data_IF_079691874332
#
_entry.id   IF_079691874332
#
_cell.length_a   1.000
_cell.length_b   1.000
_cell.length_c   1.000
_cell.angle_alpha   90.00
_cell.angle_beta   90.00
_cell.angle_gamma   90.00
#
_symmetry.space_group_name_H-M   'P 1'
#
loop_
_entity.id
_entity.type
_entity.pdbx_description
1 polymer ?
#
# COMPACT_ATOMS: atom_id res chain seq x y z
N UNK A 1 -27.99 46.38 -14.67
CA UNK A 1 -29.14 47.31 -14.18
C UNK A 1 -30.38 46.57 -14.07
N UNK A 2 -31.09 45.46 -12.58
CA UNK A 2 -31.73 45.23 -13.14
C UNK A 2 -32.80 45.30 -12.05
N UNK A 3 -34.04 45.51 -12.38
CA UNK A 3 -35.56 45.46 -11.43
C UNK A 3 -36.07 44.43 -11.68
N UNK A 4 -36.48 43.81 -10.38
CA UNK A 4 -37.98 42.78 -10.44
C UNK A 4 -38.12 41.73 -9.57
N UNK A 5 -38.69 41.59 -8.48
CA UNK A 5 -39.42 40.40 -7.43
C UNK A 5 -39.07 39.41 -7.99
N UNK A 6 -39.10 38.11 -7.16
CA UNK A 6 -38.86 37.12 -7.00
C UNK A 6 -40.34 36.23 -6.87
N UNK A 7 -40.71 35.18 -7.93
CA UNK A 7 -41.31 34.53 -7.99
C UNK A 7 -41.35 33.43 -9.34
N UNK A 8 -41.03 32.05 -8.87
CA UNK A 8 -41.27 30.66 -9.77
C UNK A 8 -39.71 30.42 -9.95
N UNK A 9 -40.00 28.65 -10.50
CA UNK A 9 -38.91 27.85 -10.88
C UNK A 9 -37.80 28.53 -11.69
N UNK A 10 -36.61 28.18 -11.16
CA UNK A 10 -35.69 28.85 -12.52
C UNK A 10 -35.28 27.91 -13.44
N UNK A 11 -35.85 27.54 -14.33
CA UNK A 11 -35.07 26.99 -15.80
C UNK A 11 -34.20 28.20 -16.59
N UNK A 12 -32.74 27.65 -16.50
CA UNK A 12 -32.13 28.65 -17.28
C UNK A 12 -32.62 28.07 -18.60
N UNK A 13 -32.81 29.17 -19.68
CA UNK A 13 -33.04 28.62 -20.99
C UNK A 13 -32.08 29.90 -21.59
N UNK A 14 -30.87 29.74 -22.04
CA UNK A 14 -30.29 30.53 -22.81
C UNK A 14 -31.46 30.84 -24.30
N UNK A 15 -31.93 32.47 -24.27
CA UNK A 15 -32.56 32.65 -25.50
C UNK A 15 -31.55 32.67 -26.88
N UNK A 16 -32.16 32.42 -28.02
CA UNK A 16 -31.32 32.17 -29.11
C UNK A 16 -30.41 33.85 -29.63
N UNK A 17 -29.37 33.50 -29.03
CA UNK A 17 -28.47 34.43 -29.72
C UNK A 17 -27.72 34.29 -30.88
N UNK A 18 -28.12 35.10 -32.13
CA UNK A 18 -27.79 35.08 -33.31
C UNK A 18 -26.72 35.07 -33.32
N UNK A 19 -25.14 34.25 -33.80
CA UNK A 19 -24.58 34.10 -33.61
C UNK A 19 -23.53 34.36 -35.05
N UNK A 20 -21.94 35.04 -35.28
CA UNK A 20 -22.03 35.19 -36.73
C UNK A 20 -20.70 33.69 -36.70
N UNK A 21 -20.72 33.59 -38.18
CA UNK A 21 -20.27 32.01 -38.42
C UNK A 21 -18.96 32.40 -37.93
N UNK A 22 -18.03 31.01 -37.16
CA UNK A 22 -16.46 31.44 -36.94
C UNK A 22 -16.48 31.41 -35.35
N UNK A 23 -17.70 31.85 -34.73
CA UNK A 23 -17.62 32.33 -33.09
C UNK A 23 -17.24 30.68 -32.31
N UNK A 24 -15.68 30.80 -32.15
CA UNK A 24 -15.71 29.70 -30.92
C UNK A 24 -16.05 29.76 -29.86
N UNK A 25 -16.57 29.05 -29.04
CA UNK A 25 -16.50 29.06 -27.64
C UNK A 25 -15.64 27.94 -27.13
N UNK A 26 -14.28 28.88 -25.98
CA UNK A 26 -14.27 28.11 -25.23
C UNK A 26 -14.41 28.49 -24.08
N UNK A 27 -15.03 27.54 -23.41
CA UNK A 27 -15.86 28.04 -21.69
C UNK A 27 -15.24 26.64 -20.67
N UNK A 28 -15.01 27.08 -19.41
CA UNK A 28 -14.46 25.91 -18.56
C UNK A 28 -15.31 24.68 -17.93
N UNK A 29 -17.13 25.41 -18.30
CA UNK A 29 -17.62 24.35 -17.40
C UNK A 29 -19.34 24.01 -18.30
N UNK A 30 -19.60 22.97 -18.05
CA UNK A 30 -20.75 22.44 -18.31
C UNK A 30 -21.76 21.49 -17.72
N UNK A 31 -22.88 21.54 -17.46
CA UNK A 31 -23.43 20.73 -16.77
C UNK A 31 -25.19 20.29 -17.61
N UNK A 32 -25.69 19.23 -17.80
CA UNK A 32 -26.83 18.82 -18.21
C UNK A 32 -27.66 17.32 -17.54
N UNK A 33 -28.77 17.74 -17.89
CA UNK A 33 -29.87 16.43 -17.04
C UNK A 33 -30.78 16.08 -18.43
N UNK A 34 -31.27 15.56 -18.42
CA UNK A 34 -32.71 14.76 -19.04
C UNK A 34 -33.42 13.61 -18.08
N UNK A 35 -34.69 13.20 -18.72
CA UNK A 35 -35.25 12.35 -18.18
C UNK A 35 -34.59 11.00 -18.93
N UNK A 36 -34.02 9.69 -18.14
CA UNK A 36 -33.55 9.08 -18.51
C UNK A 36 -32.36 8.85 -18.75
N UNK A 37 -31.22 8.23 -17.32
CA UNK A 37 -29.75 8.15 -17.37
C UNK A 37 -28.17 8.88 -18.11
N UNK A 38 -28.73 10.03 -17.73
CA UNK A 38 -26.75 10.81 -18.08
C UNK A 38 -26.59 11.20 -17.36
N UNK A 39 -24.97 10.95 -16.33
CA UNK A 39 -24.19 11.87 -15.83
C UNK A 39 -23.46 12.29 -16.57
N UNK A 40 -23.26 13.68 -15.99
CA UNK A 40 -22.36 14.77 -16.98
C UNK A 40 -20.75 13.94 -17.45
N UNK A 41 -21.30 14.16 -19.20
CA UNK A 41 -20.82 13.29 -19.70
C UNK A 41 -19.46 15.12 -19.99
N UNK A 42 -17.77 14.21 -19.94
CA UNK A 42 -17.22 14.99 -20.36
C UNK A 42 -16.10 14.17 -21.41
N UNK A 43 -16.81 14.73 -22.84
CA UNK A 43 -16.16 14.72 -24.21
C UNK A 43 -15.15 14.71 -24.42
N UNK A 44 -13.98 14.17 -25.04
CA UNK A 44 -13.39 14.40 -25.62
C UNK A 44 -11.60 13.78 -26.14
N UNK A 45 -12.22 13.01 -27.14
CA UNK A 45 -11.29 12.14 -27.94
C UNK A 45 -10.50 11.02 -27.45
N UNK A 46 -9.78 10.26 -27.31
CA UNK A 46 -8.62 9.38 -27.16
C UNK A 46 -8.79 8.75 -25.09
N UNK A 47 -9.27 10.31 -24.79
CA UNK A 47 -9.02 10.09 -23.09
C UNK A 47 -10.42 11.09 -22.55
N UNK A 48 -10.89 10.93 -21.55
CA UNK A 48 -11.88 11.42 -20.94
C UNK A 48 -11.84 11.61 -19.34
N UNK A 49 -12.16 12.74 -18.88
CA UNK A 49 -12.22 13.11 -17.86
C UNK A 49 -12.74 14.21 -16.93
N UNK A 50 -12.87 14.06 -15.44
CA UNK A 50 -13.40 15.68 -14.45
C UNK A 50 -11.99 15.91 -14.12
N UNK A 51 -11.43 17.02 -14.07
CA UNK A 51 -10.75 17.50 -13.10
C UNK A 51 -11.52 18.07 -12.14
N UNK A 52 -10.83 18.02 -10.57
CA UNK A 52 -11.38 18.49 -8.91
C UNK A 52 -10.24 19.48 -8.79
N UNK A 53 -10.73 20.75 -8.73
CA UNK A 53 -10.04 21.51 -8.18
C UNK A 53 -10.15 21.39 -6.66
N UNK A 54 -8.82 21.89 -6.11
CA UNK A 54 -8.82 21.90 -4.70
C UNK A 54 -8.93 23.69 -4.46
N UNK A 55 -9.31 24.05 -3.10
CA UNK A 55 -9.72 26.01 -3.02
C UNK A 55 -7.90 27.01 -3.78
N UNK A 56 -6.94 26.10 -2.80
CA UNK A 56 -5.97 26.44 -3.39
C UNK A 56 -4.97 26.63 -5.09
N UNK A 57 -6.31 26.04 -6.26
CA UNK A 57 -5.73 26.02 -7.69
C UNK A 57 -5.07 25.12 -8.09
N UNK A 58 -5.39 24.15 -7.64
CA UNK A 58 -4.73 22.74 -7.32
C UNK A 58 -5.44 21.85 -8.40
N UNK A 59 -5.37 20.97 -8.96
CA UNK A 59 -6.45 19.83 -9.34
C UNK A 59 -5.73 18.23 -9.57
N UNK A 60 -7.10 17.59 -9.29
CA UNK A 60 -6.73 15.92 -9.61
C UNK A 60 -7.65 15.49 -10.78
N UNK A 61 -7.47 15.01 -11.63
CA UNK A 61 -8.13 13.93 -12.86
C UNK A 61 -8.71 12.93 -12.06
N UNK A 62 -10.14 12.95 -12.02
CA UNK A 62 -10.51 11.22 -12.64
C UNK A 62 -10.35 10.74 -14.32
N UNK A 63 -10.57 9.87 -14.91
CA UNK A 63 -10.28 9.89 -16.07
C UNK A 63 -10.62 8.22 -16.48
N UNK A 64 -10.96 8.00 -17.47
CA UNK A 64 -10.72 7.26 -18.22
C UNK A 64 -9.31 7.03 -19.28
N UNK A 65 -8.92 6.04 -19.44
CA UNK A 65 -7.70 6.21 -20.82
C UNK A 65 -8.30 5.89 -21.85
N UNK A 66 -7.26 5.87 -23.08
CA UNK A 66 -7.34 5.39 -24.26
C UNK A 66 -7.71 3.80 -24.68
N UNK A 67 -7.93 3.27 -23.32
CA UNK A 67 -7.89 1.76 -23.29
C UNK A 67 -9.36 1.40 -21.97
N UNK A 68 -9.96 2.06 -21.80
CA UNK A 68 -11.00 2.48 -20.84
C UNK A 68 -10.82 2.07 -19.65
N UNK A 69 -9.26 2.58 -19.27
CA UNK A 69 -8.97 1.99 -17.52
C UNK A 69 -9.00 3.26 -16.99
N UNK A 70 -9.45 3.14 -15.43
CA UNK A 70 -9.79 4.64 -15.29
C UNK A 70 -8.85 4.58 -14.12
N UNK A 71 -8.64 5.46 -14.16
CA UNK A 71 -6.93 6.46 -13.45
C UNK A 71 -8.13 7.51 -12.57
N UNK A 72 -7.19 7.27 -11.15
CA UNK A 72 -7.21 8.75 -10.01
C UNK A 72 -6.40 9.05 -10.24
N UNK A 73 -5.91 10.51 -10.03
CA UNK A 73 -4.89 11.16 -9.85
C UNK A 73 -4.50 11.57 -8.61
N UNK A 74 -3.09 11.22 -8.37
CA UNK A 74 -2.82 11.08 -6.91
C UNK A 74 -1.69 12.58 -7.14
N UNK A 75 -1.46 13.01 -8.17
CA UNK A 75 -0.89 13.78 -8.11
C UNK A 75 -1.34 15.33 -9.35
N UNK A 76 -0.66 15.95 -10.20
CA UNK A 76 -0.65 16.62 -11.58
C UNK A 76 -0.34 15.47 -12.60
N UNK A 77 0.18 14.40 -12.26
CA UNK A 77 1.17 14.15 -13.62
C UNK A 77 1.06 11.84 -12.61
N UNK A 78 1.23 12.10 -11.52
CA UNK A 78 0.85 10.71 -10.88
C UNK A 78 -0.73 9.98 -10.68
N UNK A 79 -0.84 8.86 -10.86
CA UNK A 79 -1.97 7.88 -10.74
C UNK A 79 -2.53 6.67 -10.41
N UNK A 80 -2.96 6.09 -10.01
CA UNK A 80 -3.37 4.76 -9.63
C UNK A 80 -4.27 4.20 -10.99
N UNK A 81 -4.49 3.29 -11.39
CA UNK A 81 -4.94 3.04 -12.81
C UNK A 81 -5.71 1.69 -12.14
N UNK A 82 -6.89 1.49 -12.59
CA UNK A 82 -7.80 -0.12 -12.59
C UNK A 82 -7.85 -0.45 -14.14
N UNK A 83 -7.38 -1.32 -14.79
CA UNK A 83 -7.53 -1.73 -16.17
C UNK A 83 -8.50 -3.60 -15.84
N UNK A 84 -8.73 -4.35 -16.54
CA UNK A 84 -9.42 -5.35 -16.61
C UNK A 84 -8.20 -6.58 -16.42
N UNK A 85 -7.09 -6.26 -16.95
CA UNK A 85 -5.45 -6.89 -16.26
C UNK A 85 -4.96 -6.87 -15.25
N UNK A 86 -5.06 -5.45 -14.77
CA UNK A 86 -3.71 -5.32 -13.85
C UNK A 86 -4.93 -3.73 -12.88
N UNK A 87 -4.32 -3.65 -11.50
CA UNK A 87 -4.21 -2.42 -11.26
C UNK A 87 -2.84 -2.04 -11.03
N UNK A 88 -2.55 -0.68 -11.07
CA UNK A 88 -0.85 -0.03 -11.49
C UNK A 88 -0.83 1.18 -10.96
N UNK A 89 0.34 1.66 -10.60
CA UNK A 89 0.23 3.37 -10.45
C UNK A 89 1.27 3.50 -11.71
N UNK A 90 1.46 4.98 -11.62
CA UNK A 90 1.95 5.30 -12.47
C UNK A 90 3.38 5.49 -12.39
N UNK A 91 3.96 5.14 -11.21
CA UNK A 91 5.27 5.27 -10.55
C UNK A 91 6.18 3.89 -10.32
N UNK A 92 7.06 3.70 -11.05
CA UNK A 92 7.85 2.56 -10.47
C UNK A 92 8.66 2.22 -9.47
N UNK A 93 8.24 1.34 -8.17
CA UNK A 93 9.19 0.87 -7.26
C UNK A 93 8.63 2.45 -6.39
N UNK A 94 7.27 3.22 -6.55
CA UNK A 94 7.43 4.15 -5.36
C UNK A 94 6.57 4.22 -4.25
N UNK A 95 5.18 3.78 -4.87
CA UNK A 95 3.69 3.72 -4.22
C UNK A 95 4.13 2.16 -3.43
N UNK A 96 3.44 2.56 -2.05
CA UNK A 96 3.63 1.17 -1.13
C UNK A 96 2.00 0.52 -1.03
N UNK A 97 1.73 -0.69 -0.94
CA UNK A 97 0.53 -1.07 -0.79
C UNK A 97 0.06 -1.12 0.76
N UNK A 98 -0.45 0.02 1.29
CA UNK A 98 -0.31 0.15 2.80
C UNK A 98 0.85 0.50 3.72
N UNK A 99 0.57 0.89 4.95
CA UNK A 99 1.71 1.76 5.54
C UNK A 99 1.84 0.76 7.17
N UNK A 100 2.97 1.22 8.02
CA UNK A 100 2.81 0.07 8.85
C UNK A 100 2.15 0.43 9.80
N UNK A 101 1.05 2.19 10.29
CA UNK A 101 -0.43 2.33 10.60
C UNK A 101 -1.26 1.47 10.28
N UNK A 102 -1.14 1.33 8.71
CA UNK A 102 -2.09 1.73 8.19
C UNK A 102 -2.31 -0.22 7.31
N UNK A 103 -1.91 -0.76 7.61
CA UNK A 103 -2.08 -2.44 7.14
C UNK A 103 -3.80 -3.01 6.24
N UNK A 104 -3.00 -3.44 5.34
CA UNK A 104 -4.10 -4.60 4.92
C UNK A 104 -4.58 -5.95 5.68
N UNK A 105 -5.72 -6.27 5.79
CA UNK A 105 -5.74 -7.56 7.21
C UNK A 105 -5.19 -8.81 6.01
N UNK A 106 -5.86 -9.18 5.13
CA UNK A 106 -5.11 -10.37 4.36
C UNK A 106 -5.18 -9.99 3.17
N UNK A 107 -4.59 -10.33 1.86
CA UNK A 107 -4.24 -10.57 0.65
C UNK A 107 -4.78 -11.70 -0.29
N UNK A 108 -5.34 -11.74 -1.02
CA UNK A 108 -6.02 -12.93 -1.72
C UNK A 108 -5.63 -12.71 -2.83
N UNK A 109 -5.13 -13.96 -3.39
CA UNK A 109 -4.27 -13.96 -5.08
C UNK A 109 -4.31 -15.89 -5.22
N UNK A 110 -4.09 -15.66 -6.29
CA UNK A 110 -4.10 -16.90 -7.12
C UNK A 110 -2.92 -17.86 -7.03
N UNK A 111 -1.66 -16.71 -7.00
CA UNK A 111 -0.36 -17.37 -6.75
C UNK A 111 0.22 -16.73 -5.87
N UNK A 112 1.46 -16.98 -5.72
CA UNK A 112 2.24 -15.97 -4.71
C UNK A 112 2.66 -14.95 -5.49
N UNK A 113 3.17 -14.17 -5.13
CA UNK A 113 3.76 -12.63 -5.24
C UNK A 113 5.20 -12.86 -6.29
N UNK A 114 5.51 -12.01 -7.10
CA UNK A 114 6.61 -11.68 -8.17
C UNK A 114 7.29 -10.89 -7.19
N UNK A 115 8.33 -10.90 -6.92
CA UNK A 115 9.64 -9.90 -6.51
C UNK A 115 11.10 -9.97 -7.78
N UNK A 116 10.91 -8.98 -8.19
CA UNK A 116 12.12 -8.32 -9.07
C UNK A 116 13.49 -9.04 -8.36
N UNK A 117 14.24 -9.71 -9.41
CA UNK A 117 15.47 -10.72 -9.11
C UNK A 117 16.73 -10.48 -9.70
N UNK A 118 16.11 -9.36 -10.74
CA UNK A 118 17.46 -9.34 -12.21
C UNK A 118 18.72 -8.98 -11.83
N UNK A 119 19.60 -9.48 -12.29
CA UNK A 119 21.00 -9.75 -11.94
C UNK A 119 21.74 -8.48 -12.28
N UNK A 120 21.04 -7.78 -13.38
CA UNK A 120 21.62 -6.38 -13.37
C UNK A 120 21.11 -5.29 -12.79
N UNK A 121 20.17 -5.43 -11.40
CA UNK A 121 19.96 -4.65 -11.11
C UNK A 121 20.44 -4.96 -9.11
N UNK A 122 21.23 -5.86 -9.18
CA UNK A 122 22.02 -6.41 -7.73
C UNK A 122 23.26 -5.76 -8.32
N UNK A 123 24.41 -5.56 -6.95
CA UNK A 123 25.49 -6.10 -6.75
C UNK A 123 26.11 -7.30 -7.01
N UNK A 124 27.10 -7.67 -7.53
CA UNK A 124 27.63 -9.41 -7.14
C UNK A 124 27.04 -9.75 -6.14
N UNK A 125 26.88 -11.32 -6.13
CA UNK A 125 26.33 -11.93 -5.30
C UNK A 125 27.42 -12.27 -3.93
N UNK A 126 26.87 -11.73 -2.81
CA UNK A 126 28.23 -12.63 -1.98
C UNK A 126 27.82 -13.94 -1.15
N UNK A 127 28.59 -14.40 -0.79
CA UNK A 127 28.24 -15.69 0.32
C UNK A 127 27.93 -15.15 1.77
N UNK A 128 26.68 -15.72 2.09
CA UNK A 128 26.27 -15.75 3.19
C UNK A 128 27.44 -15.76 4.49
N UNK A 129 27.39 -15.31 5.64
CA UNK A 129 28.81 -15.40 6.56
C UNK A 129 28.63 -16.15 7.22
N UNK A 130 29.35 -17.10 8.27
CA UNK A 130 28.88 -18.19 8.96
C UNK A 130 28.89 -17.74 10.37
N UNK A 131 28.99 -16.22 10.56
CA UNK A 131 28.84 -15.15 12.18
C UNK A 131 27.33 -15.10 11.62
N UNK A 132 26.47 -14.61 10.56
CA UNK A 132 25.05 -14.16 10.52
C UNK A 132 24.09 -15.60 10.18
N UNK A 133 24.94 -16.50 9.74
CA UNK A 133 23.67 -18.09 9.76
C UNK A 133 24.03 -18.65 11.29
N UNK A 134 25.21 -18.29 11.97
CA UNK A 134 25.36 -18.84 13.57
C UNK A 134 24.40 -17.74 14.35
N UNK A 135 24.11 -16.57 14.21
CA UNK A 135 23.17 -15.96 14.36
C UNK A 135 21.72 -16.15 14.15
N UNK A 136 21.34 -16.74 13.16
CA UNK A 136 20.30 -17.44 12.92
C UNK A 136 19.65 -18.79 13.52
N UNK A 137 20.94 -19.29 13.38
CA UNK A 137 20.32 -20.72 14.21
C UNK A 137 20.18 -20.27 15.72
N UNK A 138 19.99 -19.23 16.11
CA UNK A 138 19.71 -19.01 17.59
C UNK A 138 18.13 -18.85 17.78
N UNK A 139 17.47 -18.51 16.42
CA UNK A 139 15.94 -17.92 16.20
C UNK A 139 15.21 -19.24 16.29
N UNK A 140 14.25 -18.99 16.95
CA UNK A 140 12.84 -20.12 17.46
C UNK A 140 11.74 -19.98 15.95
N UNK A 141 11.41 -21.30 15.48
CA UNK A 141 10.04 -21.38 14.96
C UNK A 141 8.95 -21.32 15.62
N UNK A 142 7.75 -20.52 15.96
CA UNK A 142 6.97 -20.85 16.99
C UNK A 142 5.55 -20.92 16.45
N UNK A 143 4.59 -21.32 17.05
CA UNK A 143 3.13 -21.21 17.37
C UNK A 143 2.63 -19.91 17.96
N UNK A 144 1.60 -19.16 17.37
CA UNK A 144 1.41 -18.20 18.08
C UNK A 144 -0.75 -17.81 18.29
N UNK A 145 -1.40 -17.40 18.63
CA UNK A 145 -2.62 -17.15 18.43
C UNK A 145 -2.69 -15.29 18.58
N UNK A 146 -3.35 -14.73 18.02
CA UNK A 146 -3.25 -13.38 18.08
C UNK A 146 -4.30 -12.82 19.01
N UNK A 147 -3.49 -12.00 20.02
CA UNK A 147 -4.58 -11.55 21.07
C UNK A 147 -5.91 -11.24 21.30
N UNK A 148 -6.05 -10.17 20.22
CA UNK A 148 -6.86 -9.54 19.76
C UNK A 148 -8.43 -10.51 19.14
N UNK A 149 -7.58 -12.06 18.50
CA UNK A 149 -8.64 -12.92 18.07
C UNK A 149 -8.85 -13.80 19.16
N UNK A 150 -8.11 -13.72 20.16
CA UNK A 150 -7.94 -14.83 21.33
C UNK A 150 -9.49 -13.86 22.17
N UNK A 151 -9.40 -12.79 22.38
CA UNK A 151 -10.17 -11.53 22.99
C UNK A 151 -11.66 -12.18 22.29
N UNK A 152 -11.81 -12.49 20.76
CA UNK A 152 -13.04 -11.68 20.18
C UNK A 152 -13.49 -13.57 20.37
N UNK A 153 -12.85 -14.45 19.86
CA UNK A 153 -13.09 -15.71 19.55
C UNK A 153 -12.65 -16.91 20.67
N UNK A 154 -12.18 -16.64 21.25
CA UNK A 154 -11.67 -17.80 22.26
C UNK A 154 -10.96 -18.30 21.86
N UNK A 155 -11.19 -19.98 22.27
CA UNK A 155 -10.29 -20.77 21.93
C UNK A 155 -11.00 -21.57 20.65
N UNK A 156 -11.51 -20.57 19.81
CA UNK A 156 -12.18 -20.73 18.35
C UNK A 156 -10.36 -19.97 17.48
N UNK A 157 -9.65 -19.26 18.41
CA UNK A 157 -8.93 -18.46 17.74
C UNK A 157 -7.81 -19.63 16.84
N UNK A 158 -8.02 -19.30 15.70
CA UNK A 158 -6.71 -19.98 15.04
C UNK A 158 -5.24 -19.92 15.47
N UNK A 159 -4.72 -21.08 15.44
CA UNK A 159 -3.17 -21.16 15.77
C UNK A 159 -2.48 -20.66 14.09
N UNK A 160 -1.47 -19.80 14.60
CA UNK A 160 -0.38 -19.30 13.36
C UNK A 160 0.77 -20.03 13.64
N UNK A 161 1.94 -19.98 12.68
CA UNK A 161 2.81 -20.61 13.07
C UNK A 161 3.67 -19.72 11.87
N UNK A 162 5.05 -19.10 12.60
CA UNK A 162 5.88 -18.11 12.51
C UNK A 162 7.18 -18.08 13.54
N UNK A 163 7.72 -16.39 13.26
CA UNK A 163 8.40 -16.11 14.34
C UNK A 163 8.54 -15.02 15.19
N UNK A 164 8.91 -14.22 16.03
CA UNK A 164 8.91 -13.13 16.87
C UNK A 164 9.65 -12.01 15.82
N UNK A 165 9.89 -10.73 16.04
CA UNK A 165 10.57 -10.03 15.49
C UNK A 165 11.70 -9.40 16.53
N UNK A 166 11.51 -9.32 17.61
CA UNK A 166 12.29 -9.28 18.45
C UNK A 166 13.11 -10.53 18.91
N UNK A 167 12.75 -11.43 18.84
CA UNK A 167 13.60 -12.84 18.69
C UNK A 167 14.37 -13.22 17.99
N UNK A 168 14.81 -12.51 16.76
CA UNK A 168 15.51 -12.33 15.57
C UNK A 168 16.19 -11.23 15.98
N UNK A 169 15.60 -9.94 16.08
CA UNK A 169 16.82 -9.38 16.71
C UNK A 169 17.54 -9.14 17.82
N UNK A 170 17.00 -10.05 19.01
CA UNK A 170 17.68 -10.42 20.21
C UNK A 170 19.05 -11.32 19.74
N UNK A 171 18.38 -12.78 19.18
CA UNK A 171 19.30 -13.69 18.45
C UNK A 171 20.60 -12.69 17.66
N UNK A 172 20.26 -12.01 16.76
CA UNK A 172 21.61 -10.97 16.04
C UNK A 172 22.58 -10.07 17.25
N UNK A 173 21.86 -9.48 18.04
CA UNK A 173 22.81 -8.59 19.00
C UNK A 173 23.56 -9.88 20.06
N UNK A 174 23.04 -10.77 20.42
CA UNK A 174 24.13 -11.79 21.56
C UNK A 174 25.39 -12.05 20.37
N UNK A 175 24.74 -12.42 19.14
CA UNK A 175 26.18 -12.69 18.04
C UNK A 175 27.23 -11.25 17.80
N UNK A 176 26.99 -10.15 18.21
CA UNK A 176 27.20 -8.63 17.87
C UNK A 176 26.77 -8.20 16.95
N UNK A 177 26.10 -8.20 15.99
CA UNK A 177 25.00 -8.32 14.88
C UNK A 177 24.18 -7.64 15.31
N UNK A 178 23.65 -6.62 14.16
CA UNK A 178 22.80 -5.58 14.37
C UNK A 178 21.43 -6.00 12.42
N UNK A 179 20.72 -6.85 13.15
CA UNK A 179 19.76 -7.49 12.76
C UNK A 179 18.93 -6.75 11.75
N UNK A 180 18.86 -4.74 11.69
CA UNK A 180 18.04 -4.15 11.17
C UNK A 180 19.29 -3.86 9.92
N UNK A 181 20.51 -4.33 9.85
CA UNK A 181 21.26 -3.99 8.38
C UNK A 181 20.61 -5.29 7.51
N UNK A 182 20.29 -6.43 7.79
CA UNK A 182 19.60 -7.09 6.56
C UNK A 182 17.82 -7.35 6.74
N UNK A 183 17.63 -7.02 5.52
CA UNK A 183 16.03 -6.76 4.91
C UNK A 183 15.23 -7.49 5.51
N UNK A 184 15.57 -8.65 6.73
CA UNK A 184 14.58 -9.60 6.67
C UNK A 184 14.08 -8.75 8.09
N UNK A 185 14.56 -7.90 9.01
CA UNK A 185 13.77 -7.31 10.10
C UNK A 185 13.74 -5.81 9.75
N UNK A 186 12.41 -5.23 10.25
CA UNK A 186 11.64 -3.85 9.94
C UNK A 186 11.56 -3.38 11.21
N UNK A 187 11.41 -1.97 11.47
CA UNK A 187 11.08 -1.35 12.72
C UNK A 187 10.93 0.18 11.84
N UNK A 188 9.05 0.59 12.08
CA UNK A 188 9.04 1.74 11.94
C UNK A 188 8.30 2.33 12.83
N UNK A 189 8.17 3.66 13.05
CA UNK A 189 7.45 4.36 14.11
C UNK A 189 6.69 5.31 13.79
N UNK A 190 5.81 5.99 14.28
CA UNK A 190 4.92 7.29 13.85
C UNK A 190 4.47 7.85 14.90
N UNK A 191 4.06 9.02 14.90
CA UNK A 191 3.91 9.85 15.62
C UNK A 191 2.18 9.61 15.71
N UNK A 192 1.56 10.78 16.64
CA UNK A 192 0.21 10.73 16.58
C UNK A 192 -0.57 11.82 15.53
N UNK A 193 -1.42 11.27 15.04
CA UNK A 193 -2.19 12.12 14.22
C UNK A 193 -3.80 12.32 14.42
N UNK A 194 -4.10 13.54 13.92
CA UNK A 194 -4.51 14.43 14.90
C UNK A 194 -5.49 15.11 13.28
N UNK A 195 -7.06 15.00 13.63
CA UNK A 195 -7.90 15.45 12.88
C UNK A 195 -8.87 17.03 12.96
N UNK A 196 -9.08 17.95 12.75
CA UNK A 196 -9.33 19.26 12.67
C UNK A 196 -11.24 18.93 13.54
N UNK A 197 -12.02 18.61 14.05
CA UNK A 197 -13.24 18.79 14.93
C UNK A 197 -14.21 19.93 13.52
N UNK A 198 -14.78 19.66 12.85
CA UNK A 198 -15.75 20.39 12.26
C UNK A 198 -17.19 20.00 12.40
N UNK A 199 -17.69 21.23 12.67
CA UNK A 199 -19.21 21.16 13.46
C UNK A 199 -19.73 21.83 12.25
N UNK A 200 -20.94 21.39 11.91
CA UNK A 200 -22.40 22.51 11.32
C UNK A 200 -23.00 23.44 12.24
N UNK A 201 -22.37 24.81 11.10
CA UNK A 201 -23.40 25.66 11.77
C UNK A 201 -23.94 26.42 10.49
N UNK A 202 -25.31 26.87 10.50
CA UNK A 202 -26.36 27.92 9.69
C UNK A 202 -25.84 28.83 10.29
N UNK A 203 -25.05 29.63 8.41
CA UNK A 203 -24.79 30.95 8.21
C UNK A 203 -26.26 32.06 8.20
N UNK A 204 -26.12 33.02 8.41
CA UNK A 204 -27.18 33.96 8.33
C UNK A 204 -28.50 34.18 7.30
N UNK A 205 -27.94 33.27 6.12
CA UNK A 205 -29.07 32.78 4.85
C UNK A 205 -29.61 31.48 4.91
N UNK A 206 -29.22 31.08 6.89
CA UNK A 206 -29.91 29.69 6.73
C UNK A 206 -29.60 28.90 6.11
N UNK A 207 -28.11 28.70 5.79
CA UNK A 207 -27.15 27.86 4.42
C UNK A 207 -26.27 27.08 5.58
N UNK A 208 -26.08 25.91 5.70
CA UNK A 208 -25.16 24.90 6.54
C UNK A 208 -23.65 24.69 5.95
N UNK A 209 -23.10 25.79 6.69
CA UNK A 209 -21.58 25.58 6.73
C UNK A 209 -20.68 24.76 7.52
N UNK A 210 -19.86 24.14 7.55
CA UNK A 210 -19.04 22.97 8.28
C UNK A 210 -17.75 24.32 8.47
N UNK A 211 -17.68 24.73 10.16
CA UNK A 211 -16.71 25.08 10.38
C UNK A 211 -15.63 24.97 11.27
N UNK A 212 -14.74 24.78 11.35
CA UNK A 212 -13.77 24.19 12.18
C UNK A 212 -13.56 25.23 13.03
N UNK A 213 -13.67 24.20 14.23
CA UNK A 213 -13.98 24.31 16.08
C UNK A 213 -12.78 25.02 16.44
N UNK A 214 -11.53 24.94 15.83
CA UNK A 214 -10.26 25.20 16.73
C UNK A 214 -9.81 23.18 17.64
N UNK A 215 -10.62 22.76 17.64
CA UNK A 215 -10.44 21.49 18.19
C UNK A 215 -9.82 20.46 17.70
N UNK A 216 -8.96 19.91 17.91
CA UNK A 216 -8.36 18.56 17.32
C UNK A 216 -8.83 17.21 17.76
N UNK A 217 -9.38 16.60 17.06
CA UNK A 217 -9.64 14.75 17.61
C UNK A 217 -8.40 13.93 17.25
N UNK A 218 -7.80 13.03 17.95
CA UNK A 218 -6.62 12.13 18.06
C UNK A 218 -7.36 11.16 17.18
N UNK A 219 -7.33 10.70 16.00
CA UNK A 219 -7.37 9.50 14.86
C UNK A 219 -6.36 8.20 15.02
N UNK A 220 -5.48 8.90 15.28
CA UNK A 220 -4.06 7.92 15.47
C UNK A 220 -3.08 7.87 16.17
N UNK A 221 -3.18 7.04 17.49
CA UNK A 221 -2.12 7.60 18.50
C UNK A 221 -0.33 7.26 18.22
N UNK A 222 0.24 7.91 18.70
CA UNK A 222 1.94 7.70 18.24
C UNK A 222 2.43 5.63 18.46
N UNK A 223 2.86 5.50 17.81
CA UNK A 223 3.34 3.66 18.14
C UNK A 223 4.82 3.60 17.69
N UNK A 224 4.69 2.33 17.61
CA UNK A 224 5.74 1.65 16.74
C UNK A 224 5.56 0.29 16.51
N UNK A 225 6.31 -0.52 15.27
CA UNK A 225 5.92 -2.15 15.35
C UNK A 225 7.76 -2.56 14.91
N UNK A 226 7.79 -3.51 14.90
CA UNK A 226 8.58 -4.38 14.99
C UNK A 226 7.75 -5.19 13.55
N UNK A 227 8.30 -5.50 12.70
CA UNK A 227 7.84 -6.60 11.37
C UNK A 227 9.34 -7.28 10.64
N UNK A 228 9.02 -8.91 10.41
CA UNK A 228 9.85 -9.39 9.45
C UNK A 228 9.54 -9.89 7.89
N UNK A 229 9.86 -9.89 7.22
CA UNK A 229 9.97 -10.24 6.01
C UNK A 229 10.14 -12.10 5.84
N UNK A 230 9.24 -12.32 5.98
CA UNK A 230 9.00 -13.41 5.44
C UNK A 230 9.59 -14.39 4.48
N UNK A 231 9.77 -14.35 3.57
CA UNK A 231 10.62 -15.13 2.06
C UNK A 231 12.28 -14.81 3.10
N UNK A 232 12.35 -13.27 3.06
CA UNK A 232 14.42 -13.21 3.72
C UNK A 232 14.37 -14.00 4.43
N UNK A 233 13.52 -14.45 5.60
CA UNK A 233 13.44 -15.12 6.90
C UNK A 233 13.98 -16.59 6.22
N UNK A 234 12.86 -17.19 5.11
CA UNK A 234 13.01 -18.23 4.57
C UNK A 234 14.10 -18.17 3.86
N UNK A 235 14.91 -17.63 2.91
CA UNK A 235 15.93 -17.77 2.21
C UNK A 235 17.38 -18.03 3.14
N UNK A 236 17.05 -17.71 3.96
CA UNK A 236 18.41 -17.27 5.38
C UNK A 236 17.95 -18.71 5.51
N UNK A 237 17.11 -19.10 6.41
CA UNK A 237 17.05 -20.58 6.88
C UNK A 237 17.01 -21.47 6.44
N UNK A 238 16.75 -21.48 4.43
CA UNK A 238 17.35 -22.69 3.83
C UNK A 238 18.71 -22.44 3.70
N UNK A 239 19.66 -21.50 3.28
CA UNK A 239 21.19 -21.71 3.56
C UNK A 239 21.44 -22.10 5.21
N UNK A 240 21.23 -21.62 6.45
CA UNK A 240 21.49 -22.13 7.26
C UNK A 240 21.12 -23.63 7.31
N UNK A 241 19.97 -24.07 6.93
CA UNK A 241 20.31 -25.84 7.07
C UNK A 241 20.42 -26.16 5.84
N UNK A 242 21.31 -25.81 4.53
CA UNK A 242 22.29 -26.66 3.62
C UNK A 242 23.56 -26.13 4.11
N UNK A 243 24.14 -25.36 4.99
CA UNK A 243 25.28 -25.37 5.78
C UNK A 243 24.98 -26.67 6.47
N UNK A 244 24.05 -26.27 7.54
CA UNK A 244 24.13 -27.76 8.39
C UNK A 244 24.56 -29.02 8.12
N UNK A 245 23.43 -29.39 7.02
CA UNK A 245 23.59 -30.67 6.33
C UNK A 245 24.93 -31.33 5.88
N UNK A 246 25.40 -29.93 4.52
CA UNK A 246 26.97 -30.20 4.46
C UNK A 246 28.07 -30.12 6.02
N UNK A 247 27.72 -29.54 6.66
CA UNK A 247 28.55 -30.00 7.83
C UNK A 247 28.35 -31.53 8.32
N UNK A 248 26.90 -32.23 8.45
CA UNK A 248 26.63 -33.12 8.83
C UNK A 248 27.15 -34.25 7.41
N UNK A 249 27.13 -34.06 6.51
CA UNK A 249 27.84 -34.81 5.69
C UNK A 249 29.39 -35.02 5.77
N UNK A 250 29.96 -34.03 6.02
CA UNK A 250 31.34 -34.15 6.05
C UNK A 250 31.81 -34.75 7.61
N UNK A 251 30.77 -34.79 8.51
CA UNK A 251 31.34 -35.54 9.34
C UNK A 251 31.08 -37.23 9.54
N UNK A 252 29.88 -37.43 8.56
CA UNK A 252 29.66 -38.45 8.49
C UNK A 252 30.46 -39.40 7.09
N UNK A 253 30.72 -38.69 6.86
CA UNK A 253 32.13 -39.26 5.47
C UNK A 253 32.95 -39.92 6.54
N UNK A 254 33.50 -38.60 7.24
CA UNK A 254 34.50 -39.13 8.23
C UNK A 254 34.25 -40.46 9.23
N UNK A 255 33.24 -40.48 9.45
CA UNK A 255 33.33 -41.56 10.34
C UNK A 255 32.39 -43.04 9.18
N UNK A 256 32.36 -43.01 8.35
CA UNK A 256 32.31 -44.08 7.71
C UNK A 256 34.01 -44.79 7.08
N UNK A 257 34.72 -43.02 6.94
CA UNK A 257 36.24 -43.70 6.43
C UNK A 257 37.22 -44.02 7.34
N UNK A 258 36.45 -44.09 8.54
CA UNK A 258 37.22 -44.65 10.05
C UNK A 258 36.65 -45.82 10.32
N UNK A 259 35.11 -46.26 10.28
CA UNK A 259 34.78 -47.82 10.30
C UNK A 259 34.97 -48.72 8.99
N UNK A 260 35.86 -48.07 7.86
CA UNK A 260 35.79 -48.93 6.23
C UNK A 260 34.17 -49.14 5.83
N UNK A 261 33.56 -48.65 6.01
CA UNK A 261 32.23 -48.83 5.60
C UNK A 261 32.10 -48.23 4.36
N UNK A 262 31.76 -48.93 3.23
CA UNK A 262 31.52 -48.29 2.20
C UNK A 262 30.49 -47.28 1.30
N UNK A 263 30.84 -46.13 0.82
CA UNK A 263 29.99 -45.15 0.73
C UNK A 263 28.38 -45.45 0.64
N UNK A 264 27.26 -45.15 0.69
CA UNK A 264 25.87 -45.06 0.56
C UNK A 264 26.10 -44.55 -1.22
N UNK A 265 25.34 -45.50 -2.51
CA UNK A 265 24.84 -45.08 -3.72
C UNK A 265 24.11 -43.67 -3.21
N UNK A 266 24.81 -43.14 -4.20
CA UNK A 266 24.22 -41.66 -4.30
C UNK A 266 22.84 -41.63 -5.41
#
# INVERSE_FOLDING_TARGET
MYFGTMSGRYEWRYKIATMPASTLFSSDRFRFTGDGDIFHAIGGGSASGVKLFKSNGEYRTLSFDSSDRLRLGLTKTAWIQFGTDSVVTSLDNTVALGQPSLRYSVLYAGTGTINTSDSREKTEPEKISDEVLDAWGDVQFIAYRWLHMVAEKGDSARVHYGLIAQQVRDAFIARGLDGTRYGLLCYDSWPDKYESVRESRFNQSGVEELHETGEQRLVLAAGDRWGIRPDQCLFLEAAYQRRRSSRMEIRLKRLEDLGGLDPLPQ
#
